data_IF_210263278080
#
_entry.id   IF_210263278080
#
_cell.length_a   1.000
_cell.length_b   1.000
_cell.length_c   1.000
_cell.angle_alpha   90.00
_cell.angle_beta   90.00
_cell.angle_gamma   90.00
#
_symmetry.space_group_name_H-M   'P 1'
#
loop_
_entity.id
_entity.type
_entity.pdbx_description
1 polymer ?
#
# COMPACT_ATOMS: atom_id res chain seq x y z
N UNK A 1 23.29 15.56 1.51
CA UNK A 1 22.81 14.18 1.58
C UNK A 1 23.47 13.41 0.78
N UNK A 2 23.79 11.47 0.97
CA UNK A 2 23.89 10.39 0.08
C UNK A 2 22.92 10.05 -0.29
N UNK A 3 23.18 9.60 -1.75
CA UNK A 3 21.88 8.82 -2.53
C UNK A 3 21.20 7.28 -2.01
N UNK A 4 22.32 7.25 -1.31
CA UNK A 4 21.68 5.50 -0.38
C UNK A 4 20.45 6.19 0.37
N UNK A 5 20.51 7.47 1.76
CA UNK A 5 19.87 8.14 2.87
C UNK A 5 18.47 8.44 1.99
N UNK A 6 18.31 9.20 0.81
CA UNK A 6 17.13 9.79 0.20
C UNK A 6 16.20 8.46 -0.49
N UNK A 7 17.04 7.16 -1.02
CA UNK A 7 16.35 6.27 -1.55
C UNK A 7 15.89 5.28 -0.30
N UNK A 8 16.27 5.34 0.53
CA UNK A 8 16.04 4.43 1.91
C UNK A 8 14.43 5.51 2.67
N UNK A 9 14.89 6.51 2.74
CA UNK A 9 13.99 7.76 3.02
C UNK A 9 12.40 7.36 2.57
N UNK A 10 12.81 7.38 1.09
CA UNK A 10 11.37 7.65 0.35
C UNK A 10 10.90 5.71 -0.06
N UNK A 11 11.70 5.03 0.24
CA UNK A 11 11.37 3.56 0.05
C UNK A 11 9.96 3.37 0.39
N UNK A 12 9.35 3.47 1.50
CA UNK A 12 7.45 3.79 1.97
C UNK A 12 7.05 4.07 0.44
N UNK A 13 6.87 4.79 0.28
CA UNK A 13 6.05 5.69 -0.79
C UNK A 13 6.93 4.77 -2.34
N UNK A 14 8.09 4.88 -2.81
CA UNK A 14 8.38 3.62 -3.73
C UNK A 14 8.07 2.71 -3.78
N UNK A 15 7.49 2.01 -2.29
CA UNK A 15 6.93 0.74 -2.32
C UNK A 15 5.25 0.80 -2.67
N UNK A 16 4.95 1.77 -2.43
CA UNK A 16 3.60 1.37 -2.66
C UNK A 16 2.90 2.10 -4.18
N UNK A 17 4.02 2.77 -4.75
CA UNK A 17 3.61 2.81 -6.31
C UNK A 17 4.21 2.02 -7.24
N UNK A 18 5.21 1.20 -6.88
CA UNK A 18 5.83 0.31 -7.71
C UNK A 18 4.50 -0.29 -7.27
N UNK A 19 4.29 -1.06 -6.12
CA UNK A 19 3.18 -1.62 -6.19
C UNK A 19 1.49 -1.50 -6.77
N UNK A 20 1.22 -0.60 -7.15
CA UNK A 20 -0.10 0.02 -7.43
C UNK A 20 0.45 0.04 -8.85
N UNK A 21 1.18 -0.06 -9.69
CA UNK A 21 1.61 0.07 -11.22
C UNK A 21 1.94 -1.84 -11.43
N UNK A 22 2.30 -2.29 -10.39
CA UNK A 22 1.77 -3.84 -10.92
C UNK A 22 0.98 -4.35 -10.71
N UNK A 23 0.04 -3.96 -9.87
CA UNK A 23 -1.66 -4.36 -9.65
C UNK A 23 -2.41 -4.22 -10.92
N UNK A 24 -2.26 -2.68 -11.60
CA UNK A 24 -2.89 -2.01 -12.76
C UNK A 24 -2.12 -3.32 -13.63
N UNK A 25 -0.72 -3.36 -14.28
CA UNK A 25 -0.71 -4.29 -15.18
C UNK A 25 -0.91 -5.93 -15.52
N UNK A 26 -1.11 -6.78 -13.57
CA UNK A 26 -1.83 -7.91 -13.46
C UNK A 26 -3.38 -8.32 -13.76
N UNK A 27 -4.13 -6.62 -13.74
CA UNK A 27 -5.34 -6.33 -13.54
C UNK A 27 -5.54 -6.59 -15.06
N UNK A 28 -4.70 -5.39 -16.17
CA UNK A 28 -4.49 -5.76 -17.42
C UNK A 28 -4.16 -7.24 -18.24
N UNK A 29 -3.34 -7.90 -17.27
CA UNK A 29 -3.10 -9.33 -18.02
C UNK A 29 -3.91 -10.49 -17.69
N UNK A 30 -4.44 -10.20 -16.68
CA UNK A 30 -5.01 -11.44 -16.03
C UNK A 30 -6.83 -11.35 -16.04
N UNK A 31 -7.67 -12.05 -16.68
CA UNK A 31 -9.09 -11.99 -16.71
C UNK A 31 -9.99 -11.78 -15.31
N UNK A 32 -9.37 -12.72 -14.47
CA UNK A 32 -9.76 -13.15 -12.55
C UNK A 32 -9.01 -12.67 -11.99
N UNK A 33 -8.44 -11.27 -11.88
CA UNK A 33 -6.93 -11.20 -11.59
C UNK A 33 -7.88 -10.29 -9.88
N UNK A 34 -8.81 -10.25 -9.40
CA UNK A 34 -9.13 -9.81 -8.06
C UNK A 34 -8.93 -10.48 -6.89
N UNK A 35 -8.51 -11.74 -6.78
CA UNK A 35 -7.70 -11.98 -5.28
C UNK A 35 -6.21 -12.01 -5.74
N UNK A 36 -5.54 -12.03 -6.89
CA UNK A 36 -4.50 -11.30 -6.67
C UNK A 36 -4.02 -10.40 -6.63
N UNK A 37 -4.77 -9.70 -7.46
CA UNK A 37 -4.32 -7.92 -6.67
C UNK A 37 -4.93 -7.58 -5.17
N UNK A 38 -5.81 -8.33 -4.83
CA UNK A 38 -6.51 -7.82 -3.21
C UNK A 38 -5.29 -8.73 -2.30
N UNK A 39 -4.18 -9.87 -2.66
CA UNK A 39 -3.24 -10.21 -2.08
C UNK A 39 -1.90 -9.57 -2.31
N UNK A 40 -1.91 -9.27 -3.29
CA UNK A 40 -0.62 -8.25 -3.24
C UNK A 40 -0.94 -7.42 -2.69
N UNK A 41 -1.67 -6.37 -2.93
CA UNK A 41 -1.80 -4.97 -2.59
C UNK A 41 -1.66 -4.86 -0.69
N UNK A 42 -2.28 -6.03 -0.14
CA UNK A 42 -2.36 -5.90 1.26
C UNK A 42 -0.74 -6.63 1.80
N UNK A 43 0.15 -7.42 0.58
CA UNK A 43 1.86 -7.66 0.90
C UNK A 43 2.36 -6.32 0.51
N UNK A 44 2.11 -5.62 -0.31
CA UNK A 44 2.83 -4.36 -0.56
C UNK A 44 2.35 -3.09 0.70
N UNK A 45 1.63 -2.98 1.31
CA UNK A 45 0.90 -2.72 2.49
C UNK A 45 1.60 -2.46 3.62
N UNK A 46 2.09 -4.11 3.86
CA UNK A 46 2.67 -4.52 5.00
C UNK A 46 4.08 -4.57 4.85
N UNK A 47 4.56 -4.31 3.41
CA UNK A 47 6.15 -3.91 2.97
C UNK A 47 6.37 -2.48 3.17
N UNK A 48 5.48 -1.90 2.95
CA UNK A 48 5.11 -0.56 2.71
C UNK A 48 5.87 0.27 4.38
N UNK A 49 4.54 -0.32 5.07
CA UNK A 49 4.48 -0.16 6.81
C UNK A 49 5.88 -0.57 7.39
N UNK A 50 6.36 -1.70 7.13
CA UNK A 50 7.66 -1.70 7.62
C UNK A 50 9.17 -1.18 6.98
N UNK A 51 8.84 -0.71 5.85
CA UNK A 51 9.86 0.45 5.79
C UNK A 51 9.49 1.77 6.21
N UNK A 52 7.89 2.17 6.71
CA UNK A 52 7.82 3.17 7.58
C UNK A 52 8.76 3.30 8.74
N UNK A 53 8.64 2.30 9.66
CA UNK A 53 8.97 2.01 10.77
C UNK A 53 10.68 1.76 10.97
N UNK A 54 10.93 1.64 9.81
CA UNK A 54 12.46 1.26 9.61
C UNK A 54 13.07 2.76 9.37
N UNK A 55 12.37 3.87 8.34
CA UNK A 55 13.20 4.89 8.30
C UNK A 55 12.77 5.86 9.90
N UNK A 56 11.69 5.20 10.85
CA UNK A 56 11.77 6.02 12.06
C UNK A 56 13.03 6.79 12.39
N UNK A 57 13.80 6.28 12.82
CA UNK A 57 15.56 6.83 13.25
C UNK A 57 15.48 7.64 12.67
N UNK A 58 15.27 8.32 11.16
CA UNK A 58 16.15 9.07 10.39
C UNK A 58 15.41 10.42 10.71
N UNK A 59 16.05 11.33 11.14
CA UNK A 59 15.59 12.62 10.65
C UNK A 59 16.48 13.50 9.82
N UNK A 60 15.85 13.49 8.45
CA UNK A 60 16.46 13.74 7.32
C UNK A 60 15.71 14.67 6.59
N UNK A 61 16.45 15.41 5.04
CA UNK A 61 15.12 15.18 4.05
C UNK A 61 16.06 14.56 2.84
N UNK A 62 14.68 13.92 2.33
CA UNK A 62 15.42 13.07 0.78
C UNK A 62 14.14 14.14 -0.36
N UNK A 63 14.84 13.29 -1.71
CA UNK A 63 14.71 13.74 -3.07
C UNK A 63 14.75 15.61 -2.99
N UNK A 64 16.06 16.13 -2.59
CA UNK A 64 16.14 17.41 -2.88
C UNK A 64 15.43 17.89 -1.71
N UNK A 65 15.11 17.60 -0.33
CA UNK A 65 14.49 18.64 0.48
C UNK A 65 12.74 18.80 0.27
N UNK A 66 12.37 18.10 -0.73
CA UNK A 66 10.84 17.72 -1.07
C UNK A 66 10.52 17.22 -0.21
N UNK A 67 10.98 16.26 0.41
CA UNK A 67 10.25 15.01 1.48
C UNK A 67 10.97 14.93 2.65
N UNK A 68 10.23 15.60 3.50
CA UNK A 68 11.10 15.65 5.19
C UNK A 68 11.03 14.10 5.48
N UNK A 69 11.50 13.26 6.47
CA UNK A 69 11.81 12.34 7.00
C UNK A 69 11.92 12.69 7.92
N UNK A 70 10.79 12.81 8.94
CA UNK A 70 10.85 13.03 10.87
C UNK A 70 9.66 11.92 11.21
N UNK A 71 10.24 11.78 12.70
CA UNK A 71 9.13 11.09 13.22
C UNK A 71 7.26 11.29 12.89
N UNK A 72 6.66 12.39 12.75
CA UNK A 72 5.78 12.80 12.31
C UNK A 72 4.87 12.16 11.31
N UNK A 73 5.70 12.22 10.23
CA UNK A 73 5.76 11.45 9.26
C UNK A 73 5.42 9.96 8.77
N UNK A 74 6.30 9.48 9.78
CA UNK A 74 6.44 8.03 9.95
C UNK A 74 5.55 7.58 10.96
N UNK A 75 4.59 8.29 11.63
CA UNK A 75 3.54 8.10 12.57
C UNK A 75 2.33 8.09 11.82
N UNK A 76 1.85 9.07 10.96
CA UNK A 76 0.78 9.43 9.58
C UNK A 76 0.86 8.02 8.90
N UNK A 77 2.14 7.80 8.35
CA UNK A 77 1.95 7.18 7.26
C UNK A 77 1.43 5.43 7.90
N UNK A 78 2.39 5.30 9.33
CA UNK A 78 1.55 3.99 9.74
C UNK A 78 0.21 3.91 9.99
N UNK A 79 -0.28 5.27 10.54
CA UNK A 79 -1.44 4.99 10.79
C UNK A 79 -2.49 4.86 9.23
N UNK A 80 -2.46 5.10 8.11
CA UNK A 80 -2.63 5.37 6.61
C UNK A 80 -2.41 3.84 6.26
N UNK A 81 -1.66 3.13 6.50
CA UNK A 81 -1.36 2.27 5.93
C UNK A 81 -2.17 0.94 6.84
N UNK A 82 -3.09 0.83 7.95
CA UNK A 82 -3.65 0.75 9.02
C UNK A 82 -4.63 0.87 8.38
N UNK A 83 -5.35 1.71 8.01
CA UNK A 83 -6.84 2.26 7.46
C UNK A 83 -6.61 2.16 6.22
N UNK A 84 -5.57 1.98 5.12
CA UNK A 84 -5.67 1.41 3.62
C UNK A 84 -6.50 -0.39 4.19
N UNK A 85 -5.49 -0.94 5.00
CA UNK A 85 -5.16 -2.43 5.17
C UNK A 85 -6.70 -2.62 5.62
N UNK A 86 -8.03 -1.85 6.19
CA UNK A 86 -9.01 -1.75 6.87
C UNK A 86 -9.98 -1.81 5.94
N UNK A 87 -9.75 -0.59 4.88
CA UNK A 87 -10.70 -0.19 3.70
C UNK A 87 -10.52 -1.34 2.92
N UNK A 88 -9.39 -2.06 2.36
CA UNK A 88 -9.29 -3.28 1.85
C UNK A 88 -10.38 -4.51 1.88
N UNK A 89 -10.25 -4.79 3.69
CA UNK A 89 -10.61 -6.01 4.08
C UNK A 89 -12.10 -5.70 4.12
N UNK A 90 -12.76 -4.07 4.34
CA UNK A 90 -14.29 -4.13 4.67
C UNK A 90 -14.54 -3.85 2.71
N UNK A 91 -13.97 -3.68 2.13
CA UNK A 91 -14.48 -3.71 0.10
C UNK A 91 -14.39 -5.22 -0.31
N UNK A 92 -13.71 -6.24 0.57
CA UNK A 92 -13.49 -7.39 0.09
C UNK A 92 -14.69 -8.20 0.75
N UNK A 93 -14.89 -7.90 2.34
CA UNK A 93 -16.79 -8.30 2.58
C UNK A 93 -17.39 -7.74 1.70
N UNK A 94 -17.61 -6.54 1.53
CA UNK A 94 -18.76 -5.86 0.56
C UNK A 94 -19.31 -6.63 -0.70
N UNK A 95 -17.66 -6.89 -1.12
CA UNK A 95 -17.55 -7.54 -2.74
C UNK A 95 -18.56 -8.77 -2.74
N UNK A 96 -17.83 -9.46 -1.56
CA UNK A 96 -18.62 -10.99 -1.44
C UNK A 96 -19.62 -11.09 -1.13
N UNK A 97 -20.57 -10.03 -0.13
CA UNK A 97 -21.56 -9.84 0.27
C UNK A 97 -22.69 -9.61 -1.41
N UNK A 98 -22.39 -8.45 -1.93
CA UNK A 98 -23.01 -8.11 -3.22
C UNK A 98 -23.16 -9.82 -4.54
N UNK A 99 -22.37 -10.92 -4.31
CA UNK A 99 -21.56 -11.68 -5.33
C UNK A 99 -23.00 -12.76 -4.57
N UNK A 100 -23.28 -12.48 -2.93
CA UNK A 100 -24.48 -13.82 -2.43
C UNK A 100 -25.52 -12.90 -2.97
N UNK A 101 -26.41 -12.02 -2.82
CA UNK A 101 -27.35 -11.32 -3.17
C UNK A 101 -28.01 -11.66 -4.36
N UNK A 102 -26.97 -11.15 -5.32
CA UNK A 102 -26.84 -11.51 -6.84
C UNK A 102 -27.81 -13.54 -7.22
N UNK A 103 -27.02 -14.29 -6.53
CA UNK A 103 -27.06 -15.63 -6.85
C UNK A 103 -28.66 -15.62 -5.77
N UNK A 104 -28.50 -15.25 -4.81
CA UNK A 104 -30.28 -15.60 -4.71
C UNK A 104 -31.23 -14.66 -5.27
N UNK A 105 -30.76 -13.86 -6.11
CA UNK A 105 -31.90 -13.35 -6.67
C UNK A 105 -32.12 -14.03 -7.94
N UNK A 106 -31.31 -15.13 -8.45
CA UNK A 106 -31.30 -16.01 -9.55
C UNK A 106 -32.20 -17.26 -9.52
N UNK A 107 -32.52 -17.55 -8.47
CA UNK A 107 -33.11 -19.01 -7.51
C UNK A 107 -34.05 -18.51 -7.22
#
# INVERSE_FOLDING_TARGET
>A
MSFYTDLIGTSPILTVSLAGLIVVILEALFKKSETISYIFSIISLIVAGFFSIYTYPMYSTAFNSMIAVEDMQVFLISFFVLGLCLQFYFQRIILLSEKQTMVSFIY
#
